data_IF_049200406413
#
_entry.id   IF_049200406413
#
_cell.length_a   1.000
_cell.length_b   1.000
_cell.length_c   1.000
_cell.angle_alpha   90.00
_cell.angle_beta   90.00
_cell.angle_gamma   90.00
#
_symmetry.space_group_name_H-M   'P 1'
#
loop_
_entity.id
_entity.type
_entity.pdbx_description
1 polymer ?
#
# COMPACT_ATOMS: atom_id res chain seq x y z
N UNK A 1 -13.60 4.08 13.48
CA UNK A 1 -14.80 5.54 13.92
C UNK A 1 -14.71 6.32 12.62
N UNK A 2 -14.80 5.71 11.27
CA UNK A 2 -14.52 6.50 10.00
C UNK A 2 -14.17 8.28 9.97
N UNK A 3 -13.74 8.76 11.48
CA UNK A 3 -13.29 10.26 11.49
C UNK A 3 -12.22 11.23 10.64
N UNK A 4 -11.30 10.46 10.22
CA UNK A 4 -10.03 10.67 9.42
C UNK A 4 -10.41 10.78 7.95
N UNK A 5 -9.78 11.82 7.16
CA UNK A 5 -9.58 11.95 5.65
C UNK A 5 -9.00 10.70 5.17
N UNK A 6 -9.04 9.87 4.38
CA UNK A 6 -7.95 9.12 3.51
C UNK A 6 -7.86 9.18 1.77
N UNK A 7 -7.00 9.07 1.47
CA UNK A 7 -6.76 9.11 -0.40
C UNK A 7 -6.76 7.95 -0.25
N UNK A 8 -7.49 7.58 -1.68
CA UNK A 8 -7.26 6.12 -2.46
C UNK A 8 -6.10 6.42 -2.78
N UNK A 9 -5.32 4.88 -2.88
CA UNK A 9 -3.86 4.73 -3.41
C UNK A 9 -4.34 2.83 -4.17
N UNK A 10 -3.56 2.85 -4.84
CA UNK A 10 -3.17 1.34 -5.70
C UNK A 10 -3.38 0.04 -4.54
N UNK A 11 -2.60 0.23 -3.14
CA UNK A 11 -2.09 -0.39 -2.12
C UNK A 11 -3.11 0.23 -0.91
N UNK A 12 -4.12 1.00 -1.00
CA UNK A 12 -5.11 1.18 -0.19
C UNK A 12 -5.49 1.99 0.58
N UNK A 13 -5.99 2.93 1.59
CA UNK A 13 -6.26 4.02 1.85
C UNK A 13 -4.96 4.59 2.79
N UNK A 14 -4.94 5.55 1.97
CA UNK A 14 -3.49 6.64 3.04
C UNK A 14 -4.03 7.75 3.58
N UNK A 15 -3.38 8.15 4.84
CA UNK A 15 -4.07 9.30 5.10
C UNK A 15 -3.93 10.35 4.25
N UNK A 16 -4.94 11.54 4.53
CA UNK A 16 -4.99 12.81 4.36
C UNK A 16 -3.83 13.25 4.67
N UNK A 17 -3.52 14.57 3.81
CA UNK A 17 -2.91 15.78 4.61
C UNK A 17 -3.40 16.26 5.66
N UNK A 18 -2.96 16.26 6.94
CA UNK A 18 -3.54 16.92 7.96
C UNK A 18 -4.38 15.59 9.11
N UNK A 19 -4.98 14.71 8.01
CA UNK A 19 -5.34 12.95 8.73
C UNK A 19 -4.19 12.77 10.06
N UNK A 20 -3.23 12.97 10.16
CA UNK A 20 -2.03 12.46 11.16
C UNK A 20 -1.71 13.71 12.32
N UNK A 21 -1.95 13.31 13.54
CA UNK A 21 -1.74 14.34 14.71
C UNK A 21 -0.18 13.91 15.07
N UNK A 22 0.86 15.17 14.18
CA UNK A 22 2.36 14.48 14.38
C UNK A 22 2.91 15.57 15.61
N UNK A 23 1.89 15.64 16.38
CA UNK A 23 2.36 17.14 17.64
C UNK A 23 3.19 16.55 18.58
N UNK A 24 4.33 16.78 18.29
CA UNK A 24 5.26 16.56 19.28
C UNK A 24 6.02 15.63 18.78
N UNK A 25 6.20 15.59 16.98
CA UNK A 25 7.67 14.86 16.60
C UNK A 25 8.10 15.88 16.06
N UNK A 26 9.83 15.47 15.73
CA UNK A 26 10.76 16.45 14.88
C UNK A 26 10.78 15.76 13.17
N UNK A 27 9.53 16.13 12.65
CA UNK A 27 9.07 15.74 11.23
C UNK A 27 8.76 16.89 10.72
N UNK A 28 9.28 17.47 9.04
CA UNK A 28 8.89 17.91 8.38
C UNK A 28 7.49 17.61 7.96
N UNK A 29 7.30 18.87 6.92
CA UNK A 29 6.03 18.67 6.36
C UNK A 29 6.54 17.27 4.79
N UNK A 30 7.85 18.16 4.59
CA UNK A 30 8.34 17.27 3.25
C UNK A 30 8.46 15.67 3.14
N UNK A 31 8.93 15.32 5.11
CA UNK A 31 9.19 14.02 5.17
C UNK A 31 8.13 13.41 5.09
N UNK A 32 6.92 13.71 6.20
CA UNK A 32 5.41 13.54 5.82
C UNK A 32 5.09 13.18 4.51
N UNK A 33 5.23 13.99 3.80
CA UNK A 33 5.26 14.06 2.46
C UNK A 33 5.32 12.68 1.99
N UNK A 34 6.72 12.82 1.83
CA UNK A 34 7.55 11.24 1.15
C UNK A 34 7.19 10.19 1.96
N UNK A 35 7.21 9.94 3.32
CA UNK A 35 6.75 9.03 3.63
C UNK A 35 5.63 8.87 3.24
N UNK A 36 4.45 9.28 2.93
CA UNK A 36 2.80 9.36 2.46
C UNK A 36 3.17 8.65 0.94
N UNK A 37 4.37 8.94 0.56
CA UNK A 37 4.35 8.81 -0.85
C UNK A 37 3.77 7.21 -1.64
N UNK A 38 3.16 7.08 -2.69
CA UNK A 38 3.09 5.56 -3.43
C UNK A 38 3.35 5.57 -4.69
N UNK A 39 4.84 5.09 -4.29
CA UNK A 39 5.72 4.92 -5.97
C UNK A 39 5.04 3.97 -6.99
N UNK A 40 4.22 3.54 -8.13
CA UNK A 40 3.73 2.85 -9.25
C UNK A 40 4.99 2.15 -9.11
N UNK A 41 5.88 2.44 -9.95
CA UNK A 41 7.25 1.62 -10.66
C UNK A 41 8.07 0.87 -9.62
N UNK A 42 7.86 1.29 -8.45
CA UNK A 42 8.70 0.56 -6.86
C UNK A 42 7.57 -0.34 -7.01
N UNK A 43 6.31 -0.04 -6.54
CA UNK A 43 5.33 -0.97 -5.81
C UNK A 43 4.59 -1.92 -7.22
N UNK A 44 5.44 -2.16 -8.42
CA UNK A 44 5.34 -3.15 -9.76
C UNK A 44 6.50 -4.18 -8.89
N UNK A 45 7.26 -3.26 -8.80
CA UNK A 45 8.51 -4.35 -8.89
C UNK A 45 8.52 -5.27 -7.96
N UNK A 46 7.67 -4.60 -6.20
CA UNK A 46 7.86 -5.65 -5.35
C UNK A 46 6.34 -6.41 -5.43
N UNK A 47 5.58 -6.14 -6.45
CA UNK A 47 4.29 -6.65 -6.41
C UNK A 47 4.73 -8.22 -7.68
N UNK A 48 6.06 -8.10 -7.71
CA UNK A 48 6.13 -8.85 -9.07
C UNK A 48 7.40 -10.21 -7.86
N UNK A 49 7.60 -9.89 -7.12
CA UNK A 49 7.79 -11.06 -5.96
C UNK A 49 7.15 -11.61 -5.36
N UNK A 50 5.42 -11.14 -5.15
CA UNK A 50 4.84 -11.89 -4.25
C UNK A 50 4.31 -13.38 -4.96
N UNK A 51 4.25 -13.33 -6.44
CA UNK A 51 3.89 -14.74 -6.70
C UNK A 51 4.78 -16.05 -6.09
N UNK A 52 6.20 -15.84 -6.11
CA UNK A 52 7.08 -16.63 -6.12
C UNK A 52 6.90 -16.92 -4.89
N UNK A 53 6.57 -16.09 -3.49
CA UNK A 53 6.51 -16.29 -2.08
C UNK A 53 4.97 -17.14 -1.74
N UNK A 54 4.02 -16.89 -3.12
CA UNK A 54 2.92 -17.26 -2.52
C UNK A 54 3.02 -18.86 -3.06
N UNK A 55 3.96 -19.26 -4.04
CA UNK A 55 3.91 -20.30 -4.65
C UNK A 55 4.86 -21.36 -3.28
N UNK A 56 5.07 -20.78 -2.29
CA UNK A 56 5.82 -21.40 -1.71
C UNK A 56 5.15 -22.21 -0.97
N UNK A 57 3.76 -22.06 -0.65
CA UNK A 57 2.65 -22.52 0.34
C UNK A 57 1.94 -23.72 -0.92
N UNK A 58 2.07 -23.69 -2.05
CA UNK A 58 1.82 -24.42 -2.84
C UNK A 58 0.17 -24.53 -3.10
N UNK A 59 -0.35 -25.90 -2.97
CA UNK A 59 -1.96 -26.37 -3.13
C UNK A 59 -2.48 -24.99 -1.94
N UNK A 60 -1.73 -25.01 -1.08
CA UNK A 60 -2.41 -25.00 0.49
C UNK A 60 -2.86 -22.98 0.10
N UNK A 61 -2.18 -22.19 -1.08
CA UNK A 61 -2.52 -21.19 -0.92
C UNK A 61 -4.03 -20.61 -1.79
N UNK A 62 -5.05 -20.02 -0.64
CA UNK A 62 -6.50 -19.94 -1.26
C UNK A 62 -6.30 -19.21 -2.19
N UNK A 63 -7.81 -19.07 -2.78
CA UNK A 63 -7.52 -18.22 -4.37
C UNK A 63 -7.95 -17.07 -4.08
N UNK A 64 -8.27 -16.46 -2.91
CA UNK A 64 -8.52 -15.23 -2.45
C UNK A 64 -7.24 -14.34 -2.60
N UNK A 65 -6.18 -15.03 -2.35
CA UNK A 65 -4.80 -14.96 -2.40
C UNK A 65 -4.66 -13.88 -3.49
N UNK A 66 -4.58 -14.94 -4.25
CA UNK A 66 -4.13 -14.88 -6.04
C UNK A 66 -5.30 -13.38 -6.47
N UNK A 67 -6.58 -13.57 -6.15
CA UNK A 67 -7.52 -12.90 -6.29
C UNK A 67 -7.18 -11.14 -6.08
N UNK A 68 -6.53 -11.10 -5.03
CA UNK A 68 -6.07 -9.91 -4.35
C UNK A 68 -4.74 -9.57 -4.91
N UNK A 69 -3.68 -9.99 -5.06
CA UNK A 69 -2.44 -9.98 -5.99
C UNK A 69 -3.26 -9.27 -7.57
N UNK A 70 -3.57 -10.21 -8.19
CA UNK A 70 -4.20 -9.40 -9.52
C UNK A 70 -5.05 -8.52 -9.12
N UNK A 71 -5.49 -8.16 -8.28
CA UNK A 71 -6.70 -6.80 -7.83
C UNK A 71 -5.45 -5.54 -7.83
N UNK A 72 -4.28 -6.03 -6.65
CA UNK A 72 -2.98 -4.56 -6.48
C UNK A 72 -2.94 -4.78 -8.30
N UNK A 73 -2.40 -5.75 -9.09
CA UNK A 73 -1.27 -5.63 -10.13
C UNK A 73 -2.08 -4.32 -11.13
N UNK A 74 -4.14 -4.74 -11.21
CA UNK A 74 -4.40 -3.58 -12.09
C UNK A 74 -4.14 -2.51 -11.24
N UNK A 75 -4.56 -2.85 -10.46
CA UNK A 75 -4.59 -0.87 -9.71
C UNK A 75 -3.11 -0.51 -9.48
N UNK A 76 -2.24 -0.98 -10.06
CA UNK A 76 -0.76 -0.41 -10.11
C UNK A 76 -0.61 0.01 -11.44
N UNK A 77 -1.39 -0.91 -12.72
CA UNK A 77 -1.53 -0.11 -14.09
C UNK A 77 -0.46 -1.29 -14.92
#
# INVERSE_FOLDING_TARGET
>A
DGRAEGVETPIGILPAKGALDTKGLDLSEADLDFLLTVDKDVWREEAALVPEHLNTFGEHTPKELWDEYRALVRRLG
#
